data_IF_899316192391
#
_entry.id   IF_899316192391
#
_cell.length_a   1.000
_cell.length_b   1.000
_cell.length_c   1.000
_cell.angle_alpha   90.00
_cell.angle_beta   90.00
_cell.angle_gamma   90.00
#
_symmetry.space_group_name_H-M   'P 1'
#
loop_
_entity.id
_entity.type
_entity.pdbx_description
1 polymer ?
#
# COMPACT_ATOMS: atom_id res chain seq x y z
N UNK A 1 23.75 -7.94 32.64
CA UNK A 1 22.28 -7.13 32.45
C UNK A 1 21.53 -7.45 31.51
N UNK A 2 20.18 -7.86 31.70
CA UNK A 2 18.90 -7.86 30.90
C UNK A 2 18.40 -6.69 30.74
N UNK A 3 18.25 -6.20 29.17
CA UNK A 3 17.13 -5.00 29.45
C UNK A 3 16.49 -6.19 28.69
N UNK A 4 15.71 -6.42 29.12
CA UNK A 4 13.88 -6.82 28.88
C UNK A 4 13.21 -5.62 28.66
N UNK A 5 13.08 -5.21 27.32
CA UNK A 5 12.53 -4.13 26.93
C UNK A 5 10.83 -4.52 26.77
N UNK A 6 9.89 -3.88 27.83
CA UNK A 6 8.92 -3.90 27.44
C UNK A 6 8.43 -3.25 25.85
N UNK A 7 7.91 -4.35 25.52
CA UNK A 7 7.26 -4.05 24.06
C UNK A 7 5.92 -3.56 24.25
N UNK A 8 5.90 -2.22 23.82
CA UNK A 8 4.21 -1.29 23.60
C UNK A 8 3.84 -2.11 22.82
N UNK A 9 2.26 -2.15 22.51
CA UNK A 9 1.71 -2.89 21.59
C UNK A 9 1.09 -1.71 21.24
N UNK A 10 1.82 -1.60 19.56
CA UNK A 10 1.24 -0.19 18.82
C UNK A 10 -0.05 -0.42 18.37
N UNK A 11 -1.13 0.01 18.74
CA UNK A 11 -2.68 -0.64 17.85
C UNK A 11 -2.62 -0.38 16.70
N UNK A 12 -2.93 -1.37 15.75
CA UNK A 12 -3.15 -1.03 14.27
C UNK A 12 -4.30 -1.00 14.11
N UNK A 13 -4.86 -0.10 12.74
CA UNK A 13 -5.65 0.80 12.45
C UNK A 13 -6.28 -0.48 12.34
N UNK A 14 -8.08 -1.19 12.91
CA UNK A 14 -8.56 -1.67 12.35
C UNK A 14 -9.57 -1.94 10.72
N UNK A 15 -9.04 -0.73 10.06
CA UNK A 15 -9.56 -0.80 8.95
C UNK A 15 -8.63 -0.17 7.62
N UNK A 16 -8.38 -0.06 6.48
CA UNK A 16 -7.47 0.33 5.97
C UNK A 16 -7.99 2.01 5.42
N UNK A 17 -7.14 3.17 5.36
CA UNK A 17 -8.34 4.39 5.19
C UNK A 17 -9.54 3.83 4.03
N UNK A 18 -10.65 4.51 3.92
CA UNK A 18 -11.59 4.53 2.70
C UNK A 18 -11.31 4.33 1.49
N UNK A 19 -10.53 5.23 1.32
CA UNK A 19 -9.58 5.33 0.10
C UNK A 19 -8.29 4.23 -0.61
N UNK A 20 -8.72 3.67 0.66
CA UNK A 20 -7.37 2.24 0.05
C UNK A 20 -8.25 0.82 -0.17
N UNK A 21 -8.11 0.39 -1.34
CA UNK A 21 -8.53 -1.32 -2.00
C UNK A 21 -7.32 -2.01 -1.35
N UNK A 22 -7.32 -2.86 -0.83
CA UNK A 22 -6.43 -4.52 -0.95
C UNK A 22 -6.48 -4.85 -1.83
N UNK A 23 -5.57 -5.47 -2.71
CA UNK A 23 -4.95 -6.60 -3.64
C UNK A 23 -4.69 -7.31 -3.26
N UNK A 24 -4.04 -7.66 -2.42
CA UNK A 24 -3.82 -8.68 -1.64
C UNK A 24 -2.91 -9.10 -0.72
N UNK A 25 -2.30 -9.66 0.00
CA UNK A 25 -2.21 -9.51 1.66
C UNK A 25 -0.79 -8.93 1.94
N UNK A 26 0.04 -8.45 0.87
CA UNK A 26 0.68 -7.46 0.57
C UNK A 26 0.65 -6.15 0.03
N UNK A 27 -0.14 -6.01 -0.83
CA UNK A 27 -0.33 -4.91 -2.01
C UNK A 27 -1.56 -4.20 -1.88
N UNK A 28 -1.48 -2.98 -1.36
CA UNK A 28 -2.78 -2.32 -1.47
C UNK A 28 -2.98 -1.03 -2.66
N UNK A 29 -4.05 -0.64 -3.03
CA UNK A 29 -3.82 0.81 -3.69
C UNK A 29 -4.42 1.75 -3.06
N UNK A 30 -3.46 3.10 -2.55
CA UNK A 30 -4.37 4.48 -2.03
C UNK A 30 -4.53 5.10 -3.04
N UNK A 31 -6.36 5.81 -3.15
CA UNK A 31 -6.53 7.02 -4.32
C UNK A 31 -6.80 7.96 -2.97
N UNK A 32 -5.33 9.27 -3.91
CA UNK A 32 -6.09 10.40 -3.47
C UNK A 32 -5.89 11.56 -4.27
N UNK A 33 -7.41 11.85 -4.36
CA UNK A 33 -8.10 12.55 -5.48
C UNK A 33 -7.45 11.87 -6.75
N UNK A 34 -7.03 12.40 -7.91
CA UNK A 34 -6.55 11.71 -9.41
C UNK A 34 -5.55 11.07 -8.84
N UNK A 35 -4.69 11.17 -8.28
CA UNK A 35 -3.49 10.23 -7.61
C UNK A 35 -4.04 8.42 -7.26
N UNK A 36 -3.33 8.11 -7.45
CA UNK A 36 -3.23 6.32 -7.46
C UNK A 36 -2.22 5.39 -7.16
N UNK A 37 -1.55 5.41 -5.85
CA UNK A 37 -0.85 4.96 -5.12
C UNK A 37 -0.82 3.00 -4.66
N UNK A 38 0.33 2.07 -5.93
CA UNK A 38 0.19 1.02 -5.16
C UNK A 38 1.50 1.39 -4.13
N UNK A 39 1.05 0.72 -2.71
CA UNK A 39 2.35 -0.20 -1.68
C UNK A 39 2.12 -1.21 -1.48
N UNK A 40 3.34 -1.20 -2.00
CA UNK A 40 3.70 -3.13 -1.02
C UNK A 40 4.43 -3.38 -0.48
N UNK A 41 3.66 -4.16 1.50
CA UNK A 41 4.63 -3.42 2.62
C UNK A 41 3.92 -2.46 3.20
N UNK A 42 3.24 -1.98 2.89
CA UNK A 42 2.70 -0.69 3.12
C UNK A 42 3.87 0.59 2.46
N UNK A 43 4.86 0.24 1.85
CA UNK A 43 5.97 0.99 0.99
C UNK A 43 5.27 1.17 -0.90
N UNK A 44 5.34 2.68 -0.70
CA UNK A 44 4.61 3.35 -2.32
C UNK A 44 5.94 2.68 -3.05
N UNK A 45 5.07 1.82 -4.30
CA UNK A 45 5.94 1.23 -5.01
C UNK A 45 6.03 1.87 -6.41
N UNK A 46 4.12 2.37 -7.19
CA UNK A 46 3.93 2.64 -8.06
C UNK A 46 2.70 4.01 -7.66
N UNK A 47 2.82 4.73 -8.96
CA UNK A 47 2.10 5.39 -8.85
C UNK A 47 1.51 6.47 -10.07
N UNK A 48 0.77 6.97 -9.78
CA UNK A 48 0.12 7.15 -11.34
C UNK A 48 -1.22 8.24 -11.47
N UNK A 49 -1.69 8.92 -12.24
CA UNK A 49 -2.31 9.88 -12.31
C UNK A 49 -3.71 9.04 -12.99
N UNK A 50 -4.93 9.59 -12.65
CA UNK A 50 -5.86 9.04 -12.73
C UNK A 50 -6.32 9.34 -14.41
N UNK A 51 -6.21 8.63 -15.37
CA UNK A 51 -6.45 8.51 -16.88
C UNK A 51 -4.63 8.38 -17.62
N UNK A 52 -3.97 8.20 -17.10
CA UNK A 52 -2.80 7.42 -17.22
C UNK A 52 -2.72 6.26 -17.19
N UNK A 53 -3.45 5.46 -18.75
CA UNK A 53 -2.86 4.16 -18.79
C UNK A 53 -2.51 3.02 -19.20
N UNK A 54 -1.16 4.06 -19.45
CA UNK A 54 -0.05 3.58 -19.70
C UNK A 54 1.09 3.46 -18.71
N UNK A 55 1.04 4.48 -17.53
CA UNK A 55 1.52 4.07 -16.01
C UNK A 55 0.81 2.79 -15.08
N UNK A 56 -0.82 2.99 -15.68
CA UNK A 56 -1.32 2.28 -14.29
C UNK A 56 -0.70 0.75 -15.62
N UNK A 57 -1.20 0.40 -16.55
CA UNK A 57 -1.37 -0.80 -17.14
C UNK A 57 0.34 -1.55 -16.43
N UNK A 58 1.35 -0.79 -16.82
CA UNK A 58 2.93 -0.61 -16.16
C UNK A 58 3.03 -1.25 -14.59
N UNK A 59 2.55 -0.73 -13.52
CA UNK A 59 2.15 -0.87 -12.64
C UNK A 59 1.27 -2.23 -12.52
N UNK A 60 0.42 -2.66 -13.05
CA UNK A 60 -0.54 -3.91 -13.04
C UNK A 60 0.27 -5.19 -13.26
N UNK A 61 0.98 -4.88 -14.22
CA UNK A 61 1.96 -6.32 -15.04
C UNK A 61 3.15 -6.14 -13.70
N UNK A 62 3.25 -5.36 -13.12
CA UNK A 62 4.62 -5.53 -12.22
C UNK A 62 3.97 -6.07 -10.70
N UNK A 63 2.70 -6.00 -10.67
CA UNK A 63 2.26 -6.87 -9.25
C UNK A 63 1.58 -8.29 -9.30
N UNK A 64 1.78 -8.72 -10.45
CA UNK A 64 1.94 -9.95 -11.05
C UNK A 64 3.12 -11.17 -10.01
N UNK A 65 4.12 -10.12 -10.13
CA UNK A 65 5.30 -10.72 -9.60
C UNK A 65 5.06 -10.48 -7.65
N UNK A 66 4.17 -10.10 -7.25
CA UNK A 66 4.39 -9.59 -5.78
C UNK A 66 3.70 -10.26 -4.98
#
# INVERSE_FOLDING_TARGET
MNFAGKQMELPLPDSPPFNTIVINGRCTLRREGILRVVCVAGLPMYHWKEGDWMAEAHAMVSLVLC
#
